data_IF_462025752156
#
_entry.id   IF_462025752156
#
_cell.length_a   1.000
_cell.length_b   1.000
_cell.length_c   1.000
_cell.angle_alpha   90.00
_cell.angle_beta   90.00
_cell.angle_gamma   90.00
#
_symmetry.space_group_name_H-M   'P 1'
#
loop_
_entity.id
_entity.type
_entity.pdbx_description
1 polymer ?
#
# COMPACT_ATOMS: atom_id res chain seq x y z
N UNK A 1 -5.06 -8.87 -11.58
CA UNK A 1 -3.63 -8.81 -10.78
C UNK A 1 -3.82 -6.92 -9.89
N UNK A 2 -3.69 -6.91 -8.62
CA UNK A 2 -3.45 -5.53 -7.82
C UNK A 2 -1.60 -5.61 -7.61
N UNK A 3 -0.89 -6.02 -8.33
CA UNK A 3 0.66 -6.04 -8.32
C UNK A 3 0.76 -4.90 -9.16
N UNK A 4 2.11 -3.96 -8.91
CA UNK A 4 2.38 -3.15 -9.78
C UNK A 4 3.95 -3.64 -9.72
N UNK A 5 4.31 -3.76 -11.32
CA UNK A 5 5.72 -3.92 -11.29
C UNK A 5 5.99 -2.85 -11.93
N UNK A 6 7.60 -2.55 -10.59
CA UNK A 6 8.36 -1.32 -11.08
C UNK A 6 9.59 -1.81 -12.37
N UNK A 7 9.70 -0.81 -12.81
CA UNK A 7 10.60 -0.59 -14.02
C UNK A 7 12.03 -1.34 -13.75
N UNK A 8 12.47 -0.82 -12.81
CA UNK A 8 13.98 -0.91 -11.88
C UNK A 8 13.35 -1.45 -10.76
N UNK A 9 14.70 -2.13 -9.77
CA UNK A 9 14.80 -1.71 -8.19
C UNK A 9 14.77 -0.26 -7.64
N UNK A 10 13.82 -0.18 -6.75
CA UNK A 10 13.75 1.35 -5.90
C UNK A 10 14.69 1.19 -4.56
N UNK A 11 15.41 1.93 -4.60
CA UNK A 11 15.94 1.99 -3.42
C UNK A 11 15.79 3.48 -2.11
N UNK A 12 14.45 3.92 -2.91
CA UNK A 12 13.82 4.92 -2.06
C UNK A 12 12.04 4.85 -1.67
N UNK A 13 11.20 4.98 -1.36
CA UNK A 13 9.89 5.31 -0.21
C UNK A 13 9.52 6.30 -1.70
N UNK A 14 10.13 7.13 -1.88
CA UNK A 14 9.86 8.33 -3.06
C UNK A 14 9.12 7.84 -3.90
N UNK A 15 10.01 6.47 -4.42
CA UNK A 15 9.74 6.17 -5.59
C UNK A 15 7.82 5.26 -5.65
N UNK A 16 7.86 4.88 -4.88
CA UNK A 16 7.05 4.10 -4.40
C UNK A 16 5.43 5.10 -4.11
N UNK A 17 5.50 6.46 -4.20
CA UNK A 17 4.41 7.61 -3.91
C UNK A 17 3.35 6.75 -5.15
N UNK A 18 3.59 7.44 -6.21
CA UNK A 18 2.76 7.07 -7.66
C UNK A 18 1.95 5.51 -7.49
N UNK A 19 2.68 4.46 -7.00
CA UNK A 19 2.29 3.19 -7.43
C UNK A 19 1.38 3.01 -5.77
N UNK A 20 1.58 3.75 -5.03
CA UNK A 20 1.13 3.23 -3.66
C UNK A 20 -0.22 4.60 -3.85
N UNK A 21 -0.61 5.22 -4.80
CA UNK A 21 -1.63 6.98 -4.85
C UNK A 21 -2.58 5.70 -5.61
N UNK A 22 -1.64 5.05 -6.64
CA UNK A 22 -2.67 4.10 -8.01
C UNK A 22 -3.49 2.88 -7.28
N UNK A 23 -2.72 2.28 -6.05
CA UNK A 23 -3.35 0.88 -5.49
C UNK A 23 -3.99 1.52 -4.51
N UNK A 24 -3.89 2.35 -3.80
CA UNK A 24 -4.98 2.86 -2.77
C UNK A 24 -6.20 3.30 -3.59
N UNK A 25 -6.32 4.06 -4.69
CA UNK A 25 -6.74 4.41 -5.45
C UNK A 25 -8.51 3.23 -6.02
N UNK A 26 -7.02 2.24 -6.63
CA UNK A 26 -8.03 0.76 -7.17
C UNK A 26 -8.58 0.70 -5.68
N UNK A 27 -8.14 0.40 -4.60
CA UNK A 27 -9.03 -0.22 -3.22
C UNK A 27 -9.78 0.26 -3.04
N UNK A 28 -10.09 1.80 -3.02
CA UNK A 28 -11.29 2.48 -2.67
C UNK A 28 -12.55 2.41 -3.61
N UNK A 29 -11.67 2.34 -4.74
CA UNK A 29 -13.44 1.99 -5.95
C UNK A 29 -13.55 0.43 -5.88
N UNK A 30 -12.86 -0.76 -5.59
CA UNK A 30 -13.39 -1.81 -5.52
C UNK A 30 -13.81 -2.02 -4.00
N UNK A 31 -13.95 -1.36 -2.91
CA UNK A 31 -14.60 -0.84 -1.75
C UNK A 31 -15.77 -0.20 -1.78
N UNK A 32 -16.16 1.28 -2.85
CA UNK A 32 -17.30 1.45 -2.94
C UNK A 32 -18.30 0.95 -3.86
N UNK A 33 -17.56 -0.29 -4.34
CA UNK A 33 -18.48 -0.40 -5.86
C UNK A 33 -19.14 -2.39 -4.82
N UNK A 34 -18.79 -1.88 -3.10
CA UNK A 34 -19.40 -3.02 -2.66
C UNK A 34 -20.31 -2.45 -0.90
N UNK A 35 -20.31 -1.04 -1.28
CA UNK A 35 -20.81 -0.06 -0.33
C UNK A 35 -20.19 -0.06 0.86
N UNK A 36 -18.47 -0.72 0.91
CA UNK A 36 -18.29 -1.20 2.18
C UNK A 36 -16.75 0.09 1.98
N UNK A 37 -16.05 -0.82 3.62
CA UNK A 37 -14.72 -0.30 3.94
C UNK A 37 -13.76 -0.85 4.33
N UNK A 38 -12.68 -0.40 4.68
CA UNK A 38 -11.86 -1.51 4.88
C UNK A 38 -11.10 -0.70 6.31
N UNK A 39 -10.93 -2.15 7.22
CA UNK A 39 -10.20 -1.56 8.64
C UNK A 39 -8.93 -1.95 8.74
N UNK A 40 -8.70 -2.89 7.94
CA UNK A 40 -7.08 -3.74 7.77
C UNK A 40 -6.67 -3.88 6.25
N UNK A 41 -5.25 -3.58 5.83
CA UNK A 41 -5.03 -3.89 5.05
C UNK A 41 -3.75 -4.13 5.17
N UNK A 42 -2.50 -5.13 3.69
CA UNK A 42 -1.34 -5.36 3.60
C UNK A 42 -1.10 -4.85 2.57
N UNK A 43 0.23 -3.92 2.36
CA UNK A 43 0.83 -3.90 1.34
C UNK A 43 2.20 -4.95 1.30
N UNK A 44 2.51 -5.20 0.18
CA UNK A 44 3.41 -6.50 0.20
C UNK A 44 4.56 -5.99 -0.74
N UNK A 45 5.59 -5.60 -0.23
CA UNK A 45 6.79 -5.25 -0.90
C UNK A 45 8.11 -6.99 -1.25
N UNK A 46 7.72 -6.96 -2.43
CA UNK A 46 8.20 -7.85 -3.21
C UNK A 46 10.01 -7.10 -3.95
N UNK A 47 10.84 -7.77 -2.97
CA UNK A 47 12.33 -7.35 -3.29
C UNK A 47 12.97 -7.96 -4.26
N UNK A 48 13.82 -7.80 -4.79
CA UNK A 48 14.74 -8.83 -6.27
C UNK A 48 15.12 -9.75 -5.51
N UNK A 49 15.64 -9.95 -4.14
CA UNK A 49 16.52 -11.29 -3.79
C UNK A 49 15.45 -11.19 -1.90
N UNK A 50 15.45 -12.20 -1.77
CA UNK A 50 15.23 -12.75 0.13
C UNK A 50 13.33 -12.56 -0.31
N UNK A 51 12.64 -12.26 0.84
CA UNK A 51 11.47 -12.76 1.13
C UNK A 51 10.65 -11.39 1.26
N UNK A 52 9.51 -11.33 0.19
CA UNK A 52 8.77 -9.89 0.40
C UNK A 52 8.07 -9.58 1.78
N UNK A 53 8.29 -8.41 2.28
CA UNK A 53 8.17 -7.68 3.23
C UNK A 53 6.41 -7.09 3.55
N UNK A 54 6.26 -7.36 4.47
CA UNK A 54 4.72 -7.42 4.42
C UNK A 54 4.13 -5.92 5.66
N UNK A 55 3.52 -5.26 5.07
CA UNK A 55 3.55 -4.06 5.86
C UNK A 55 1.96 -4.01 6.14
N UNK A 56 1.65 -4.21 7.24
CA UNK A 56 0.11 -4.23 7.66
C UNK A 56 -0.09 -2.75 8.04
N UNK A 57 -1.67 -2.55 7.34
CA UNK A 57 -2.21 -0.94 7.80
C UNK A 57 -3.81 -1.24 8.39
N UNK A 58 -3.49 -0.93 9.77
CA UNK A 58 -4.77 -0.62 10.52
C UNK A 58 -5.53 0.53 10.75
N UNK A 59 -6.51 0.62 10.79
CA UNK A 59 -7.49 1.85 10.92
C UNK A 59 -8.73 1.47 12.29
N UNK A 60 -9.08 2.66 13.25
CA UNK A 60 -10.16 2.38 13.97
C UNK A 60 -11.41 2.23 13.40
N UNK A 61 -11.81 2.72 12.52
CA UNK A 61 -13.23 2.65 11.69
C UNK A 61 -12.95 2.16 10.32
N UNK A 62 -13.74 1.27 9.67
CA UNK A 62 -14.28 1.08 8.38
C UNK A 62 -13.63 2.38 7.18
N UNK A 63 -12.92 2.42 6.12
CA UNK A 63 -12.29 3.69 5.77
C UNK A 63 -12.64 3.13 4.37
N UNK A 64 -12.91 4.10 3.46
CA UNK A 64 -12.64 3.84 1.76
C UNK A 64 -12.26 5.21 1.22
N UNK A 65 -12.28 5.96 1.69
CA UNK A 65 -11.15 7.13 0.83
C UNK A 65 -10.08 7.07 0.69
N UNK A 66 -9.55 7.34 -1.23
CA UNK A 66 -8.32 6.90 -1.52
C UNK A 66 -7.79 7.87 -0.90
N UNK A 67 -7.76 9.22 -0.46
CA UNK A 67 -6.86 10.05 -0.12
C UNK A 67 -6.09 9.28 2.12
N UNK A 68 -7.51 9.31 2.72
CA UNK A 68 -7.06 8.48 3.60
C UNK A 68 -6.33 7.26 3.97
N UNK A 69 -6.56 6.06 2.89
CA UNK A 69 -5.80 5.49 3.27
C UNK A 69 -4.59 5.10 2.04
N UNK A 70 -4.45 6.32 0.84
CA UNK A 70 -2.84 7.20 0.66
C UNK A 70 -1.94 7.25 2.04
N UNK A 71 -2.52 8.45 2.90
CA UNK A 71 -1.77 8.82 4.21
C UNK A 71 -1.47 7.93 4.69
N UNK A 72 -1.91 7.07 5.78
CA UNK A 72 -2.08 6.15 6.41
C UNK A 72 -1.20 4.76 5.88
N UNK A 73 -1.26 4.42 4.48
CA UNK A 73 -0.41 3.26 3.81
C UNK A 73 1.08 4.08 3.72
N UNK A 74 1.18 5.29 3.53
CA UNK A 74 2.39 6.48 3.52
C UNK A 74 3.24 6.41 4.57
N UNK A 75 2.60 6.60 5.63
CA UNK A 75 3.05 6.52 7.21
C UNK A 75 3.83 5.42 7.69
N UNK A 76 2.87 4.14 7.19
CA UNK A 76 3.01 3.22 7.38
C UNK A 76 4.75 2.36 6.85
N UNK A 77 4.43 2.85 5.36
CA UNK A 77 5.84 2.68 5.02
C UNK A 77 7.11 3.24 5.31
N UNK A 78 7.13 4.39 5.60
CA UNK A 78 8.04 5.34 6.66
C UNK A 78 8.97 4.70 7.60
N UNK A 79 8.21 4.12 8.66
CA UNK A 79 8.59 2.87 8.91
C UNK A 79 9.04 1.58 9.23
N UNK A 80 9.02 1.18 8.18
CA UNK A 80 9.63 0.10 7.31
C UNK A 80 10.99 0.07 7.31
N UNK A 81 11.86 -0.63 8.10
CA UNK A 81 12.97 -0.92 7.92
C UNK A 81 13.07 -1.93 6.58
N UNK A 82 13.76 -2.17 5.85
CA UNK A 82 13.47 -3.09 4.54
C UNK A 82 14.84 -4.08 5.28
N UNK A 83 15.02 -5.56 4.83
CA UNK A 83 16.23 -5.83 4.76
C UNK A 83 17.10 -5.92 3.72
N UNK A 84 18.42 -5.59 4.53
CA UNK A 84 19.48 -5.32 3.38
C UNK A 84 19.33 -6.99 2.73
#
# INVERSE_FOLDING_TARGET
>A
DLRIELTHEVENIAALVFPLRRMTGDLAAYLAGRDGGVQRFVLRLEHREGRATAVKVGLLSPERDAGMLFELARGRLEQVQLPE
#
